data_IF_641069045080
#
_entry.id   IF_641069045080
#
_cell.length_a   1.000
_cell.length_b   1.000
_cell.length_c   1.000
_cell.angle_alpha   90.00
_cell.angle_beta   90.00
_cell.angle_gamma   90.00
#
_symmetry.space_group_name_H-M   'P 1'
#
loop_
_entity.id
_entity.type
_entity.pdbx_description
1 polymer ?
#
# COMPACT_ATOMS: atom_id res chain seq x y z
N UNK A 1 4.30 -15.21 -5.22
CA UNK A 1 3.93 -16.17 -5.04
C UNK A 1 2.86 -15.64 -5.12
N UNK A 2 0.91 -16.55 -5.24
CA UNK A 2 0.30 -16.59 -5.28
C UNK A 2 -0.34 -15.06 -4.88
N UNK A 3 0.39 -14.94 -3.78
CA UNK A 3 -0.19 -13.44 -3.13
C UNK A 3 0.77 -12.41 -3.74
N UNK A 4 1.74 -12.45 -4.60
CA UNK A 4 2.74 -11.46 -4.88
C UNK A 4 1.73 -11.68 -6.14
N UNK A 5 1.42 -12.00 -7.32
CA UNK A 5 0.60 -11.75 -8.31
C UNK A 5 -0.80 -11.13 -8.31
N UNK A 6 -1.36 -11.60 -6.92
CA UNK A 6 -2.82 -10.52 -6.13
C UNK A 6 -2.57 -9.34 -5.97
N UNK A 7 -1.38 -9.36 -5.26
CA UNK A 7 -1.02 -7.80 -5.09
C UNK A 7 -0.64 -6.71 -5.91
N UNK A 8 0.35 -7.86 -7.29
CA UNK A 8 0.67 -6.72 -8.25
C UNK A 8 -0.88 -6.57 -9.20
N UNK A 9 -2.05 -7.06 -9.26
CA UNK A 9 -2.98 -6.90 -9.98
C UNK A 9 -3.35 -5.71 -9.13
N UNK A 10 -3.52 -6.02 -8.32
CA UNK A 10 -4.26 -4.85 -6.87
C UNK A 10 -3.58 -3.40 -6.99
N UNK A 11 -2.09 -3.53 -7.01
CA UNK A 11 -1.50 -1.91 -7.23
C UNK A 11 -1.82 -1.71 -8.47
N UNK A 12 -1.79 -2.39 -9.82
CA UNK A 12 -1.97 -1.86 -11.36
C UNK A 12 -3.22 -1.10 -11.39
N UNK A 13 -4.64 -2.04 -10.53
CA UNK A 13 -6.02 -1.66 -10.54
C UNK A 13 -5.97 -0.26 -9.82
N UNK A 14 -5.49 -0.02 -8.76
CA UNK A 14 -5.11 1.20 -7.65
C UNK A 14 -5.05 2.58 -8.45
N UNK A 15 -3.84 2.13 -9.04
CA UNK A 15 -3.07 3.24 -10.18
C UNK A 15 -4.28 3.66 -11.39
N UNK A 16 -4.92 2.38 -11.63
CA UNK A 16 -5.86 2.71 -12.93
C UNK A 16 -7.11 3.47 -12.13
N UNK A 17 -7.61 2.68 -11.65
CA UNK A 17 -8.96 3.48 -10.55
C UNK A 17 -9.32 4.35 -9.53
N UNK A 18 -8.58 4.66 -9.10
CA UNK A 18 -7.89 5.50 -7.76
C UNK A 18 -8.26 4.22 -6.51
N UNK A 19 -8.13 4.85 -5.29
CA UNK A 19 -8.18 4.26 -3.88
C UNK A 19 -9.73 3.82 -3.73
N UNK A 20 -9.95 3.00 -3.28
CA UNK A 20 -11.15 2.71 -2.54
C UNK A 20 -11.10 1.44 -1.28
N UNK A 21 -12.27 1.48 -0.72
CA UNK A 21 -12.46 0.95 0.80
C UNK A 21 -12.44 -0.42 0.80
N UNK A 22 -12.95 -0.98 -0.15
CA UNK A 22 -12.81 -2.38 -0.35
C UNK A 22 -11.54 -2.80 -0.68
N UNK A 23 -10.86 -1.93 -1.65
CA UNK A 23 -9.20 -2.09 -1.67
C UNK A 23 -8.19 -1.95 -0.69
N UNK A 24 -8.53 -0.47 0.16
CA UNK A 24 -8.01 -1.17 1.66
C UNK A 24 -7.89 -2.10 2.35
N UNK A 25 -9.30 -2.70 2.22
CA UNK A 25 -9.52 -4.32 2.75
C UNK A 25 -8.18 -5.18 2.37
N UNK A 26 -8.46 -5.45 1.09
CA UNK A 26 -7.44 -6.21 0.43
C UNK A 26 -5.73 -6.14 0.55
N UNK A 27 -5.78 -4.97 0.34
CA UNK A 27 -4.26 -4.43 0.65
C UNK A 27 -4.00 -4.83 2.08
N UNK A 28 -4.71 -4.31 2.97
CA UNK A 28 -4.19 -5.17 3.86
C UNK A 28 -4.58 -6.61 4.55
N UNK A 29 -5.04 -7.15 3.90
CA UNK A 29 -4.87 -8.66 3.70
C UNK A 29 -3.62 -9.17 3.28
N UNK A 30 -3.84 -8.82 1.97
CA UNK A 30 -2.25 -9.47 1.06
C UNK A 30 -1.11 -8.97 2.17
N UNK A 31 -0.95 -7.92 2.79
CA UNK A 31 -0.09 -7.84 3.36
C UNK A 31 0.13 -8.05 4.32
N UNK A 32 -1.14 -9.13 5.41
CA UNK A 32 -1.25 -9.80 6.34
C UNK A 32 -0.96 -11.13 6.27
N UNK A 33 -0.55 -11.43 4.60
CA UNK A 33 -0.11 -12.58 4.39
C UNK A 33 1.25 -12.86 3.84
N UNK A 34 2.06 -11.82 3.51
CA UNK A 34 2.94 -11.63 2.93
C UNK A 34 4.20 -12.22 4.39
N UNK A 35 4.59 -13.26 4.00
CA UNK A 35 6.27 -14.12 4.63
C UNK A 35 7.58 -13.04 4.28
N UNK A 36 8.29 -12.99 5.36
CA UNK A 36 9.44 -12.49 5.60
C UNK A 36 10.33 -13.42 5.92
N UNK A 37 11.52 -14.08 5.00
CA UNK A 37 12.31 -12.32 4.14
C UNK A 37 11.16 -12.47 3.01
N UNK A 38 11.08 -10.80 2.58
CA UNK A 38 10.74 -10.47 1.46
C UNK A 38 11.67 -10.85 0.09
N UNK A 39 10.83 -11.36 -0.79
CA UNK A 39 11.47 -11.41 -2.18
C UNK A 39 11.77 -9.68 -2.62
N UNK A 40 13.05 -9.45 -3.79
CA UNK A 40 13.07 -8.10 -4.06
C UNK A 40 11.75 -7.85 -4.99
N UNK A 41 11.15 -8.71 -6.02
CA UNK A 41 10.22 -8.45 -6.42
C UNK A 41 8.71 -8.23 -5.22
N UNK A 42 8.66 -8.85 -4.00
CA UNK A 42 7.21 -8.28 -3.31
C UNK A 42 7.81 -6.65 -2.89
N UNK A 43 9.46 -6.70 -2.57
CA UNK A 43 9.56 -5.07 -1.87
C UNK A 43 9.46 -3.76 -2.86
N UNK A 44 9.73 -4.07 -4.37
CA UNK A 44 9.41 -3.45 -5.47
C UNK A 44 7.56 -3.06 -5.42
N UNK A 45 6.91 -3.99 -5.61
CA UNK A 45 5.96 -3.53 -5.32
C UNK A 45 4.99 -2.89 -4.06
N UNK A 46 5.63 -2.88 -2.60
CA UNK A 46 5.29 -2.74 -1.64
C UNK A 46 5.42 -1.43 -1.96
N UNK A 47 6.87 -1.23 -2.24
CA UNK A 47 6.98 0.24 -2.57
C UNK A 47 6.43 1.08 -3.72
N UNK A 48 5.51 0.37 -5.22
CA UNK A 48 4.72 1.52 -5.83
C UNK A 48 3.75 1.70 -5.25
N UNK A 49 3.08 0.28 -4.23
CA UNK A 49 2.01 0.61 -3.51
C UNK A 49 1.83 1.80 -2.57
N UNK A 50 2.79 1.87 -1.59
CA UNK A 50 3.32 3.02 -0.77
C UNK A 50 3.21 4.75 -1.57
N UNK A 51 3.71 4.50 -2.30
CA UNK A 51 3.99 5.87 -3.41
C UNK A 51 2.82 6.03 -4.18
N UNK A 52 1.90 5.31 -4.40
CA UNK A 52 0.83 5.59 -4.78
C UNK A 52 -0.08 5.99 -3.68
N UNK A 53 -0.10 5.29 -2.70
CA UNK A 53 -0.78 5.60 -1.53
C UNK A 53 -0.80 6.91 -0.87
N UNK A 54 0.86 7.76 -0.80
CA UNK A 54 0.91 8.89 -0.17
C UNK A 54 0.69 9.82 -1.24
N UNK A 55 0.65 9.77 -2.92
CA UNK A 55 0.61 10.74 -3.86
C UNK A 55 -1.02 10.46 -3.65
N UNK A 56 -2.07 9.85 -3.81
CA UNK A 56 -3.14 9.88 -3.43
C UNK A 56 -3.59 10.47 -2.17
N UNK A 57 -3.10 10.10 -1.05
CA UNK A 57 -3.32 11.48 0.21
C UNK A 57 -2.91 12.73 0.18
N UNK A 58 -1.79 13.02 -0.48
CA UNK A 58 -1.48 14.52 -0.53
C UNK A 58 -2.74 15.16 -1.41
N UNK A 59 -3.05 14.48 -2.34
CA UNK A 59 -4.53 14.94 -3.52
C UNK A 59 -5.76 15.24 -2.49
N UNK A 60 -5.92 14.57 -1.15
CA UNK A 60 -6.93 14.79 -0.16
C UNK A 60 -7.20 16.15 0.25
N UNK A 61 -8.65 16.81 0.74
CA UNK A 61 -8.58 18.54 0.83
C UNK A 61 -9.23 18.21 2.28
N UNK A 62 -9.26 17.21 3.03
CA UNK A 62 -9.55 17.41 4.31
C UNK A 62 -9.36 16.21 5.19
N UNK A 63 -8.49 16.80 6.45
CA UNK A 63 -8.07 15.95 7.83
C UNK A 63 -9.50 14.54 7.86
N UNK A 64 -10.57 15.20 7.61
CA UNK A 64 -11.53 13.98 7.93
C UNK A 64 -11.87 12.62 6.74
N UNK A 65 -11.07 12.88 5.47
CA UNK A 65 -11.52 12.30 4.61
C UNK A 65 -11.28 11.00 4.92
N UNK A 66 -12.74 10.06 4.95
CA UNK A 66 -12.28 8.33 5.58
C UNK A 66 -11.30 7.61 5.23
N UNK A 67 -11.12 7.92 4.29
CA UNK A 67 -9.76 7.37 2.93
C UNK A 67 -8.03 7.52 4.01
N UNK A 68 -7.90 8.60 4.03
CA UNK A 68 -6.76 9.39 5.06
C UNK A 68 -6.45 8.29 5.94
N UNK A 69 -7.20 7.24 7.17
CA UNK A 69 -6.74 6.66 7.69
C UNK A 69 -6.28 5.59 7.18
N UNK A 70 -6.64 4.72 6.37
CA UNK A 70 -6.53 2.99 5.55
C UNK A 70 -5.06 3.76 4.43
N UNK A 71 -4.92 5.14 3.95
CA UNK A 71 -3.88 5.07 3.30
C UNK A 71 -2.65 5.22 4.43
N UNK A 72 -2.67 6.27 5.29
CA UNK A 72 -2.23 6.01 6.83
C UNK A 72 -0.95 4.30 6.99
N UNK A 73 -1.95 3.77 7.26
CA UNK A 73 -2.37 2.74 7.62
C UNK A 73 -1.40 1.35 6.77
N UNK A 74 -1.36 1.70 5.36
CA UNK A 74 -1.16 1.01 4.52
C UNK A 74 0.56 1.41 4.66
N UNK A 75 0.18 2.70 4.04
CA UNK A 75 1.89 3.36 4.30
C UNK A 75 2.74 3.41 5.36
N UNK A 76 2.02 3.21 6.52
CA UNK A 76 2.96 2.15 7.85
C UNK A 76 3.60 1.57 7.37
N UNK A 77 2.45 0.43 7.06
CA UNK A 77 2.78 -0.96 7.31
C UNK A 77 4.34 -1.20 6.37
N UNK A 78 3.96 -0.57 5.18
CA UNK A 78 5.03 -0.44 4.23
C UNK A 78 6.46 -0.16 4.77
N UNK A 79 6.26 1.06 4.99
CA UNK A 79 7.68 1.75 5.41
C UNK A 79 8.29 1.34 6.77
N UNK A 80 7.36 0.69 7.97
CA UNK A 80 7.57 0.38 9.05
C UNK A 80 8.25 -1.18 9.15
N UNK A 81 7.10 -2.01 8.94
CA UNK A 81 6.67 -3.37 9.29
C UNK A 81 7.50 -3.82 8.38
N UNK A 82 7.61 -3.57 7.06
CA UNK A 82 8.58 -4.55 5.92
C UNK A 82 9.65 -3.78 5.28
N UNK A 83 10.10 -2.75 6.32
CA UNK A 83 11.09 -1.95 6.95
C UNK A 83 11.92 -1.63 5.23
N UNK A 84 10.73 -0.83 4.32
CA UNK A 84 10.94 0.03 3.21
C UNK A 84 11.02 1.25 3.73
N UNK A 85 12.01 1.92 4.67
CA UNK A 85 12.06 2.97 5.42
C UNK A 85 12.57 4.18 4.47
N UNK A 86 13.12 4.16 3.52
CA UNK A 86 12.93 5.03 2.59
C UNK A 86 11.24 5.99 2.01
N UNK A 87 10.61 5.18 2.90
CA UNK A 87 9.40 5.53 2.36
C UNK A 87 8.73 6.22 3.62
N UNK A 88 9.25 5.97 4.76
CA UNK A 88 8.63 6.38 5.55
C UNK A 88 8.32 8.20 5.62
N UNK A 89 6.67 8.78 5.81
CA UNK A 89 6.70 10.10 6.37
C UNK A 89 7.69 10.28 7.49
N UNK A 90 8.14 11.38 7.29
CA UNK A 90 9.52 12.18 8.40
C UNK A 90 8.29 13.04 9.10
#
# INVERSE_FOLDING_TARGET
>A
SQVTKVLEYHVNWLEATGFSRKQGRWFYALLANLQKPLMPEDCSWLRRLARLCSNIRAALESPEDPQLNELNLIICLVARYFEQRDLADS
#
